data_IF_033077695270
#
_entry.id   IF_033077695270
#
_cell.length_a   1.000
_cell.length_b   1.000
_cell.length_c   1.000
_cell.angle_alpha   90.00
_cell.angle_beta   90.00
_cell.angle_gamma   90.00
#
_symmetry.space_group_name_H-M   'P 1'
#
loop_
_entity.id
_entity.type
_entity.pdbx_description
1 polymer ?
#
# COMPACT_ATOMS: atom_id res chain seq x y z
N UNK A 1 18.62 -6.72 -52.87
CA UNK A 1 18.55 -6.99 -51.41
C UNK A 1 18.17 -6.31 -50.34
N UNK A 2 16.95 -6.16 -50.25
CA UNK A 2 16.18 -5.47 -49.13
C UNK A 2 15.85 -5.94 -47.93
N UNK A 3 16.37 -4.75 -46.85
CA UNK A 3 16.38 -5.42 -45.79
C UNK A 3 15.50 -4.85 -44.62
N UNK A 4 14.43 -6.24 -44.48
CA UNK A 4 13.46 -5.48 -43.70
C UNK A 4 13.57 -4.99 -42.18
N UNK A 5 13.47 -4.14 -41.74
CA UNK A 5 13.46 -3.58 -40.57
C UNK A 5 12.23 -3.95 -39.52
N UNK A 6 12.75 -4.90 -38.98
CA UNK A 6 12.23 -5.42 -37.82
C UNK A 6 11.78 -3.95 -36.87
N UNK A 7 10.97 -3.46 -36.27
CA UNK A 7 10.52 -2.84 -34.99
C UNK A 7 10.27 -3.67 -34.18
N UNK A 8 10.66 -3.94 -32.38
CA UNK A 8 10.94 -4.49 -31.95
C UNK A 8 9.05 -4.56 -31.14
N UNK A 9 8.45 -5.63 -31.04
CA UNK A 9 7.43 -5.11 -30.44
C UNK A 9 7.60 -4.68 -29.43
N UNK A 10 6.89 -3.49 -29.08
CA UNK A 10 6.75 -2.85 -27.79
C UNK A 10 5.58 -3.72 -26.32
N UNK A 11 6.91 -4.00 -25.13
CA UNK A 11 6.37 -4.92 -24.55
C UNK A 11 5.25 -4.13 -23.65
N UNK A 12 3.75 -4.82 -24.31
CA UNK A 12 2.58 -4.66 -23.01
C UNK A 12 2.93 -4.82 -21.85
N UNK A 13 3.09 -3.94 -20.77
CA UNK A 13 3.44 -3.78 -19.07
C UNK A 13 2.70 -5.34 -18.59
N UNK A 14 3.06 -5.90 -18.01
CA UNK A 14 2.30 -7.13 -17.27
C UNK A 14 1.82 -6.48 -16.39
N UNK A 15 0.27 -6.19 -16.25
CA UNK A 15 -0.64 -5.80 -15.45
C UNK A 15 -0.53 -6.76 -14.02
N UNK A 16 0.17 -6.77 -12.77
CA UNK A 16 0.34 -7.28 -11.71
C UNK A 16 -0.58 -7.15 -10.53
N UNK A 17 -1.65 -6.62 -10.38
CA UNK A 17 -2.80 -6.49 -9.53
C UNK A 17 -4.17 -7.54 -10.26
N UNK A 18 -4.96 -7.80 -9.33
CA UNK A 18 -6.29 -8.10 -9.58
C UNK A 18 -6.72 -7.31 -8.78
N UNK A 19 -8.30 -6.74 -9.81
CA UNK A 19 -9.37 -6.08 -8.89
C UNK A 19 -10.83 -6.46 -8.67
N UNK A 20 -10.45 -5.98 -7.30
CA UNK A 20 -12.12 -6.41 -6.72
C UNK A 20 -13.07 -5.49 -6.64
N UNK A 21 -14.24 -5.66 -7.12
CA UNK A 21 -15.85 -4.66 -6.83
C UNK A 21 -16.73 -5.42 -5.71
N UNK A 22 -16.96 -5.17 -4.75
CA UNK A 22 -17.87 -5.22 -4.05
C UNK A 22 -18.62 -4.68 -3.91
N UNK A 23 -20.13 -5.85 -4.62
CA UNK A 23 -21.27 -5.30 -5.24
C UNK A 23 -22.41 -5.51 -4.13
N UNK A 24 -22.18 -5.90 -2.86
CA UNK A 24 -23.04 -6.67 -1.80
C UNK A 24 -21.76 -6.52 -0.23
N UNK A 25 -22.50 -6.16 1.04
CA UNK A 25 -21.31 -6.34 1.99
C UNK A 25 -21.28 -7.79 2.33
N UNK A 26 -19.80 -8.04 2.54
CA UNK A 26 -18.91 -8.87 2.60
C UNK A 26 -17.93 -8.40 3.35
N UNK A 27 -17.37 -8.83 4.16
CA UNK A 27 -16.22 -9.04 5.34
C UNK A 27 -14.79 -9.20 4.12
N UNK A 28 -13.62 -8.24 4.33
CA UNK A 28 -12.37 -7.88 4.35
C UNK A 28 -12.01 -9.02 5.67
N UNK A 29 -11.02 -10.03 5.17
CA UNK A 29 -10.75 -10.83 6.53
C UNK A 29 -9.46 -9.79 7.04
N UNK A 30 -9.28 -9.71 8.45
CA UNK A 30 -8.38 -9.32 9.24
C UNK A 30 -8.64 -7.60 9.51
N UNK A 31 -10.11 -7.34 9.26
CA UNK A 31 -10.15 -5.93 9.67
C UNK A 31 -10.08 -6.10 11.09
N UNK A 32 -10.28 -4.54 11.20
CA UNK A 32 -9.92 -3.90 12.95
C UNK A 32 -12.02 -3.25 12.71
N UNK A 33 -12.46 -3.08 11.80
CA UNK A 33 -13.82 -3.07 11.76
C UNK A 33 -14.72 -3.50 10.59
N UNK A 34 -16.17 -3.17 10.70
CA UNK A 34 -16.86 -3.86 9.91
C UNK A 34 -16.95 -3.57 8.73
N UNK A 35 -16.25 -2.40 8.11
CA UNK A 35 -15.79 -1.47 7.09
C UNK A 35 -16.02 -1.57 5.99
N UNK A 36 -17.31 -1.49 4.99
CA UNK A 36 -17.05 -1.87 3.43
C UNK A 36 -16.09 -0.81 2.70
N UNK A 37 -15.17 -1.72 1.60
CA UNK A 37 -14.65 -1.23 0.88
C UNK A 37 -15.50 -1.52 -0.44
N UNK A 38 -15.58 0.12 -1.02
CA UNK A 38 -16.15 -0.46 -2.30
C UNK A 38 -15.37 -1.13 -3.53
N UNK A 39 -14.17 -0.51 -3.59
CA UNK A 39 -13.44 -0.73 -4.65
C UNK A 39 -11.97 -1.18 -4.11
N UNK A 40 -11.62 -2.25 -4.57
CA UNK A 40 -9.58 -2.18 -4.69
C UNK A 40 -8.69 -3.26 -5.18
N UNK A 41 -7.90 -2.64 -5.16
CA UNK A 41 -6.82 -3.76 -5.82
C UNK A 41 -5.82 -4.79 -5.09
N UNK A 42 -6.02 -5.93 -5.54
CA UNK A 42 -4.70 -6.68 -4.72
C UNK A 42 -3.46 -7.44 -5.74
N UNK A 43 -2.82 -8.12 -5.01
CA UNK A 43 -1.69 -8.73 -5.20
C UNK A 43 -2.32 -10.04 -6.24
N UNK A 44 -1.57 -10.25 -7.27
CA UNK A 44 -2.07 -11.36 -8.50
C UNK A 44 -2.17 -12.77 -8.12
N UNK A 45 -1.27 -13.25 -7.00
CA UNK A 45 -1.21 -14.17 -6.40
C UNK A 45 -2.21 -14.75 -5.11
N UNK A 46 -2.32 -14.48 -4.49
CA UNK A 46 -3.70 -14.82 -3.64
C UNK A 46 -5.19 -15.51 -4.28
N UNK A 47 -5.33 -15.94 -3.59
CA UNK A 47 -6.44 -17.28 -3.33
C UNK A 47 -7.94 -16.40 -3.22
N UNK A 48 -8.44 -16.52 -4.32
CA UNK A 48 -9.67 -15.83 -4.21
C UNK A 48 -11.26 -15.95 -3.43
N UNK A 49 -10.47 -17.02 -2.45
CA UNK A 49 -11.52 -17.20 -1.76
C UNK A 49 -11.92 -16.61 -0.13
N UNK A 50 -10.82 -15.70 -0.04
CA UNK A 50 -10.63 -14.93 1.32
C UNK A 50 -9.72 -13.75 0.68
N UNK A 51 -10.47 -12.72 1.49
CA UNK A 51 -9.76 -11.10 0.56
C UNK A 51 -9.60 -10.83 2.03
N UNK A 52 -7.90 -10.71 2.38
CA UNK A 52 -7.44 -10.06 3.41
C UNK A 52 -6.97 -8.71 3.09
N UNK A 53 -6.80 -7.51 3.90
CA UNK A 53 -6.50 -6.64 4.14
C UNK A 53 -4.57 -6.34 4.13
N UNK A 54 -4.34 -7.84 4.22
CA UNK A 54 -2.92 -7.97 4.35
C UNK A 54 -2.19 -8.25 2.37
N UNK A 55 -3.34 -8.00 1.66
CA UNK A 55 -3.25 -8.35 0.36
C UNK A 55 -3.50 -7.10 -0.61
N UNK A 56 -4.09 -5.80 0.35
CA UNK A 56 -4.53 -4.79 -0.46
C UNK A 56 -3.53 -3.77 -0.61
N UNK A 57 -3.96 -3.44 -1.97
CA UNK A 57 -2.17 -2.57 -2.52
C UNK A 57 -3.48 -1.00 -3.21
N UNK A 58 -4.59 -1.34 -3.48
CA UNK A 58 -4.59 0.24 -3.78
C UNK A 58 -6.67 0.03 -3.36
N UNK A 59 -6.89 1.41 -2.29
CA UNK A 59 -8.42 1.10 -2.06
C UNK A 59 -9.04 2.26 -3.11
N UNK A 60 -10.14 2.10 -3.27
CA UNK A 60 -11.61 3.20 -4.27
C UNK A 60 -12.34 3.53 -3.29
N UNK A 61 -13.02 4.56 -3.70
CA UNK A 61 -14.37 5.05 -2.86
C UNK A 61 -15.03 5.59 -3.90
N UNK A 62 -16.27 5.22 -4.20
CA UNK A 62 -17.48 5.19 -5.33
C UNK A 62 -18.48 5.87 -4.51
N UNK A 63 -18.72 6.98 -5.37
CA UNK A 63 -19.92 7.68 -4.75
C UNK A 63 -20.49 8.82 -5.97
N UNK A 64 -22.02 8.77 -5.68
CA UNK A 64 -22.77 9.39 -6.73
C UNK A 64 -22.93 10.72 -6.07
N UNK A 65 -22.26 11.23 -5.08
CA UNK A 65 -22.49 12.39 -4.44
C UNK A 65 -21.60 13.30 -4.99
N UNK A 66 -22.52 14.75 -4.51
CA UNK A 66 -20.86 15.77 -5.42
C UNK A 66 -20.19 15.65 -4.31
N UNK A 67 -19.34 16.43 -4.91
CA UNK A 67 -17.40 16.49 -4.33
C UNK A 67 -17.92 17.96 -2.67
N UNK A 68 -18.76 18.26 -2.84
CA UNK A 68 -19.02 19.00 -1.96
C UNK A 68 -19.26 18.01 -0.70
N UNK A 69 -19.48 16.63 -0.67
CA UNK A 69 -19.57 16.00 0.36
C UNK A 69 -17.87 15.28 0.38
N UNK A 70 -16.38 16.25 -0.18
CA UNK A 70 -15.33 15.61 0.04
C UNK A 70 -14.97 15.18 1.07
N UNK A 71 -15.53 16.33 2.61
CA UNK A 71 -14.86 15.77 4.20
C UNK A 71 -15.49 14.37 4.38
N UNK A 72 -16.25 14.25 4.63
CA UNK A 72 -17.46 13.22 4.46
C UNK A 72 -16.53 11.70 3.92
N UNK A 73 -16.08 11.46 2.69
CA UNK A 73 -15.49 10.87 1.64
C UNK A 73 -14.27 10.68 2.33
N UNK A 74 -13.67 11.77 2.44
CA UNK A 74 -11.91 12.03 3.27
C UNK A 74 -12.12 10.91 4.30
N UNK A 75 -12.63 11.57 5.79
CA UNK A 75 -12.97 10.53 6.59
C UNK A 75 -13.09 8.77 6.25
N UNK A 76 -13.85 8.64 5.26
CA UNK A 76 -14.04 7.35 5.19
C UNK A 76 -12.74 6.84 4.30
N UNK A 77 -12.56 7.40 3.42
CA UNK A 77 -10.99 6.87 3.05
C UNK A 77 -9.82 6.89 3.96
N UNK A 78 -9.80 7.60 4.67
CA UNK A 78 -9.00 7.66 5.96
C UNK A 78 -9.12 6.22 7.20
N UNK A 79 -10.47 6.52 7.48
CA UNK A 79 -11.01 5.13 7.67
C UNK A 79 -10.34 4.18 7.13
N UNK A 80 -10.42 3.41 5.84
CA UNK A 80 -9.97 2.20 5.48
C UNK A 80 -8.42 2.14 4.88
N UNK A 81 -7.68 3.12 4.97
CA UNK A 81 -6.45 3.53 4.85
C UNK A 81 -5.29 3.17 6.05
N UNK A 82 -6.18 3.35 7.02
CA UNK A 82 -5.94 2.92 8.78
C UNK A 82 -6.01 1.19 8.74
N UNK A 83 -7.06 0.70 8.04
CA UNK A 83 -6.99 -0.72 8.03
C UNK A 83 -5.86 -1.52 7.57
N UNK A 84 -5.55 -0.39 6.42
CA UNK A 84 -4.64 -0.93 5.38
C UNK A 84 -2.68 -1.18 6.30
N UNK A 85 -2.92 -0.09 6.74
CA UNK A 85 -1.73 -0.03 7.83
C UNK A 85 -1.67 -0.79 9.17
N UNK A 86 -2.56 -0.92 9.57
CA UNK A 86 -2.76 -2.06 10.71
C UNK A 86 -2.71 -2.97 9.96
N UNK A 87 -2.99 -3.92 9.32
CA UNK A 87 -2.62 -5.46 8.29
C UNK A 87 -1.50 -5.24 7.70
N UNK A 88 -0.84 -4.13 7.30
CA UNK A 88 0.52 -4.10 6.49
C UNK A 88 1.14 -3.15 7.11
N UNK A 89 1.59 -3.14 8.54
CA UNK A 89 2.82 -2.24 9.43
C UNK A 89 3.62 -1.79 8.52
N UNK A 90 4.11 -2.21 8.34
CA UNK A 90 5.90 -2.24 7.59
C UNK A 90 5.37 -1.67 6.41
N UNK A 91 4.35 -1.26 5.92
CA UNK A 91 3.95 -0.39 4.41
C UNK A 91 4.81 1.00 4.63
N UNK A 92 5.08 1.55 3.52
CA UNK A 92 5.41 3.30 4.02
C UNK A 92 4.14 4.08 3.49
N UNK A 93 3.93 3.77 2.09
CA UNK A 93 2.58 3.98 1.37
C UNK A 93 1.42 3.43 0.98
N UNK A 94 0.41 4.23 0.98
CA UNK A 94 -0.85 3.26 0.48
C UNK A 94 -1.37 4.38 -0.57
N UNK A 95 -1.87 4.03 -1.63
CA UNK A 95 -2.88 4.58 -2.84
C UNK A 95 -4.00 4.40 -2.37
N UNK A 96 -4.89 5.65 -2.66
CA UNK A 96 -6.03 5.13 -2.71
C UNK A 96 -7.36 6.29 -3.42
N UNK A 97 -8.10 6.29 -4.13
CA UNK A 97 -9.00 7.52 -4.50
C UNK A 97 -10.43 7.42 -4.14
N UNK A 98 -10.94 8.42 -4.70
CA UNK A 98 -12.30 8.75 -4.80
C UNK A 98 -12.94 8.82 -5.90
N UNK A 99 -13.93 8.14 -6.19
CA UNK A 99 -14.66 8.56 -7.43
C UNK A 99 -15.91 9.07 -7.30
N UNK A 100 -16.35 10.36 -7.39
CA UNK A 100 -17.62 11.36 -7.39
C UNK A 100 -18.04 11.09 -8.90
N UNK A 101 -18.73 9.63 -9.59
CA UNK A 101 -19.69 10.00 -10.52
C UNK A 101 -18.22 10.30 -11.79
N UNK A 102 -18.42 11.18 -12.25
CA UNK A 102 -17.57 11.37 -13.00
C UNK A 102 -16.61 12.32 -12.67
N UNK A 103 -16.12 12.88 -11.16
CA UNK A 103 -14.92 13.52 -10.90
C UNK A 103 -13.92 12.41 -9.59
N UNK A 104 -12.82 12.83 -10.30
CA UNK A 104 -11.58 11.69 -9.30
C UNK A 104 -10.72 12.28 -8.79
N UNK A 105 -10.52 12.15 -7.59
CA UNK A 105 -9.73 12.75 -6.93
C UNK A 105 -8.61 11.10 -6.79
N UNK A 106 -7.26 11.18 -6.84
CA UNK A 106 -5.94 10.10 -6.50
C UNK A 106 -5.77 10.80 -5.30
N UNK A 107 -5.04 9.76 -4.16
CA UNK A 107 -4.87 10.17 -3.03
C UNK A 107 -4.06 9.23 -2.50
N UNK A 108 -2.67 9.33 -2.01
CA UNK A 108 -1.93 8.47 -1.05
C UNK A 108 -1.75 8.95 0.19
N UNK A 109 -1.56 7.97 1.44
CA UNK A 109 -1.18 8.20 2.62
C UNK A 109 -0.33 8.05 3.19
N UNK A 110 0.54 8.33 3.94
CA UNK A 110 2.05 7.45 4.63
C UNK A 110 1.62 8.20 5.80
N UNK A 111 2.59 7.73 6.75
CA UNK A 111 2.81 7.72 8.39
C UNK A 111 2.92 8.93 8.34
N UNK A 112 2.77 10.27 7.88
CA UNK A 112 3.03 11.98 8.06
C UNK A 112 1.39 12.02 7.91
N UNK A 113 0.70 11.93 6.78
CA UNK A 113 -0.70 12.15 6.56
C UNK A 113 -1.10 11.64 5.47
N UNK A 114 -1.80 12.77 4.38
CA UNK A 114 -2.57 12.66 3.35
C UNK A 114 -2.23 13.79 1.98
N UNK A 115 -2.11 13.31 0.84
CA UNK A 115 -1.72 14.13 -0.45
C UNK A 115 -2.75 13.86 -1.40
N UNK A 116 -3.63 14.97 -1.92
CA UNK A 116 -4.23 14.56 -2.97
C UNK A 116 -4.02 14.92 -4.36
N UNK A 117 -4.35 14.52 -5.07
CA UNK A 117 -4.45 15.02 -6.66
C UNK A 117 -5.38 16.83 -6.65
N UNK A 118 -5.12 17.40 -7.52
CA UNK A 118 -6.56 18.37 -7.93
C UNK A 118 -7.51 17.61 -8.55
N UNK A 119 -8.84 17.69 -8.61
CA UNK A 119 -10.10 17.38 -8.99
C UNK A 119 -10.09 16.63 -10.69
N UNK A 120 -10.19 15.87 -10.92
CA UNK A 120 -10.09 15.11 -12.39
C UNK A 120 -11.55 14.86 -13.32
N UNK A 121 -11.78 15.93 -13.85
CA UNK A 121 -13.17 15.24 -14.85
C UNK A 121 -12.96 14.16 -15.50
N UNK A 122 -13.28 13.03 -15.68
CA UNK A 122 -13.47 11.72 -15.85
C UNK A 122 -14.71 11.65 -17.24
N UNK A 123 -15.29 12.91 -16.72
CA UNK A 123 -16.81 13.08 -17.57
C UNK A 123 -16.45 12.94 -19.17
N UNK A 124 -15.56 14.01 -19.25
CA UNK A 124 -15.19 14.51 -20.91
C UNK A 124 -14.15 13.23 -21.32
N UNK A 125 -13.26 12.81 -20.37
CA UNK A 125 -12.25 11.79 -21.03
C UNK A 125 -12.09 10.15 -19.87
N UNK A 126 -13.29 9.56 -20.22
CA UNK A 126 -13.91 8.69 -19.74
C UNK A 126 -11.93 7.60 -19.48
N UNK A 127 -11.52 7.53 -20.70
CA UNK A 127 -10.23 6.96 -20.60
C UNK A 127 -9.46 7.23 -19.52
N UNK A 128 -9.18 8.23 -19.08
CA UNK A 128 -8.67 8.87 -17.48
C UNK A 128 -8.40 7.40 -16.80
N UNK A 129 -9.79 7.09 -16.45
CA UNK A 129 -10.22 6.30 -15.29
C UNK A 129 -9.49 4.90 -16.09
N UNK A 130 -9.36 4.68 -16.85
CA UNK A 130 -8.75 3.73 -17.35
C UNK A 130 -7.12 3.45 -17.12
N UNK A 131 -6.60 4.58 -17.76
CA UNK A 131 -5.35 4.72 -17.53
C UNK A 131 -4.89 4.82 -15.76
N UNK A 132 -5.60 5.38 -15.07
CA UNK A 132 -5.37 5.59 -13.55
C UNK A 132 -5.09 3.86 -13.31
N UNK A 133 -6.19 2.92 -13.70
CA UNK A 133 -6.67 1.87 -13.26
C UNK A 133 -5.22 0.89 -14.12
N UNK A 134 -4.75 1.18 -14.77
CA UNK A 134 -4.03 0.66 -15.88
C UNK A 134 -2.51 0.86 -14.98
N UNK A 135 -2.41 1.99 -14.78
CA UNK A 135 -1.27 2.80 -14.19
C UNK A 135 -1.07 1.50 -12.81
N UNK A 136 -1.91 1.63 -11.78
CA UNK A 136 -2.04 0.87 -10.62
C UNK A 136 -1.59 -0.38 -10.43
N UNK A 137 -2.44 -1.50 -11.75
CA UNK A 137 -1.87 -2.65 -12.11
C UNK A 137 -0.45 -2.74 -12.25
N UNK A 138 0.21 -1.46 -12.97
CA UNK A 138 1.43 -1.69 -13.87
C UNK A 138 2.42 -1.61 -12.68
N UNK A 139 2.41 -0.74 -11.40
CA UNK A 139 3.05 -0.29 -10.82
C UNK A 139 4.06 -1.54 -9.90
N UNK A 140 5.13 -1.31 -9.42
CA UNK A 140 6.00 -2.04 -8.69
C UNK A 140 5.51 -2.23 -7.75
N UNK A 141 6.10 -2.84 -6.96
CA UNK A 141 5.63 -3.01 -4.74
C UNK A 141 6.24 -1.95 -4.35
N UNK A 142 7.54 -1.57 -4.69
CA UNK A 142 7.74 0.31 -4.72
C UNK A 142 7.00 0.86 -4.52
N UNK A 143 7.02 1.49 -5.92
CA UNK A 143 6.01 2.35 -6.38
C UNK A 143 4.37 2.36 -5.45
N UNK A 144 4.18 0.81 -4.95
CA UNK A 144 2.48 1.17 -4.73
C UNK A 144 2.94 1.57 -2.59
N UNK A 145 4.36 0.96 -2.36
CA UNK A 145 4.78 1.80 -1.20
C UNK A 145 5.16 0.41 -0.45
N UNK A 146 5.16 -0.78 -0.70
CA UNK A 146 5.80 -1.59 -0.39
C UNK A 146 7.10 -1.64 -0.09
N UNK A 147 8.16 -1.77 1.01
CA UNK A 147 9.64 -1.73 1.05
C UNK A 147 10.19 -3.24 0.52
N UNK A 148 11.25 -2.11 -0.72
CA UNK A 148 11.96 -3.72 -1.09
C UNK A 148 12.86 -4.45 -0.07
N UNK A 149 12.99 -3.93 0.72
CA UNK A 149 14.23 -4.80 1.40
C UNK A 149 12.85 -5.61 2.56
N UNK A 150 11.73 -5.45 2.40
CA UNK A 150 10.63 -6.44 3.10
C UNK A 150 10.12 -7.45 2.06
N UNK A 151 10.36 -8.48 2.28
CA UNK A 151 9.84 -10.11 1.65
C UNK A 151 8.72 -10.54 2.45
N UNK A 152 7.71 -10.87 1.84
CA UNK A 152 6.07 -11.59 2.25
C UNK A 152 6.33 -12.74 1.42
N UNK A 153 6.64 -14.02 2.00
CA UNK A 153 6.14 -15.25 1.55
C UNK A 153 5.51 -15.98 2.72
N UNK A 154 4.02 -16.24 1.77
CA UNK A 154 3.00 -16.24 2.74
C UNK A 154 2.78 -16.02 4.20
N UNK A 155 3.19 -16.86 4.86
CA UNK A 155 2.88 -16.19 6.15
C UNK A 155 4.27 -15.93 7.34
N UNK A 156 5.31 -15.65 5.99
CA UNK A 156 6.64 -15.32 6.75
C UNK A 156 6.98 -13.86 6.38
N UNK A 157 7.66 -13.00 6.80
CA UNK A 157 7.98 -11.61 6.67
C UNK A 157 9.57 -11.51 6.79
N UNK A 158 10.01 -11.00 6.18
CA UNK A 158 11.51 -11.29 6.07
C UNK A 158 12.10 -10.01 5.64
N UNK A 159 13.15 -9.99 6.49
CA UNK A 159 13.29 -8.37 6.84
C UNK A 159 15.04 -8.63 6.58
N UNK A 160 15.40 -7.18 5.12
CA UNK A 160 17.33 -7.09 5.28
C UNK A 160 17.44 -6.05 5.67
N UNK A 161 18.33 -5.92 6.52
CA UNK A 161 18.68 -4.60 7.62
C UNK A 161 20.29 -4.18 7.30
N UNK A 162 21.16 -3.06 6.56
CA UNK A 162 21.95 -2.50 6.90
C UNK A 162 22.42 -3.01 8.25
N UNK A 163 23.59 -3.08 8.85
CA UNK A 163 24.39 -3.33 9.71
C UNK A 163 25.65 -2.83 9.70
N UNK A 164 26.01 -2.38 10.67
CA UNK A 164 27.28 -1.90 11.24
C UNK A 164 28.31 -3.01 11.40
N UNK A 165 29.83 -3.10 10.72
CA UNK A 165 30.61 -4.27 10.70
C UNK A 165 30.98 -4.49 9.14
N UNK A 166 32.11 -5.99 9.25
CA UNK A 166 32.39 -6.45 7.98
C UNK A 166 31.22 -7.01 7.32
N UNK A 167 30.17 -7.09 7.96
CA UNK A 167 29.03 -7.80 6.91
C UNK A 167 28.16 -6.61 6.97
N UNK A 168 27.29 -6.66 5.65
CA UNK A 168 27.07 -5.17 5.58
C UNK A 168 26.12 -5.40 5.67
N UNK A 169 25.19 -6.43 5.59
CA UNK A 169 23.61 -6.41 5.60
C UNK A 169 23.43 -7.88 6.81
N UNK A 170 22.38 -7.73 7.11
CA UNK A 170 21.58 -8.75 7.89
C UNK A 170 20.30 -9.18 7.41
N UNK A 171 19.91 -10.56 7.00
CA UNK A 171 18.52 -10.75 6.98
C UNK A 171 17.76 -11.29 8.37
N UNK A 172 16.82 -10.98 8.68
CA UNK A 172 15.68 -11.75 9.67
C UNK A 172 14.49 -11.82 9.37
N UNK A 173 14.36 -12.92 10.18
CA UNK A 173 13.14 -13.72 9.70
C UNK A 173 12.25 -13.39 11.15
N UNK A 174 10.93 -12.37 10.72
CA UNK A 174 10.35 -11.68 12.30
C UNK A 174 8.84 -12.83 12.22
N UNK A 175 8.55 -12.81 13.79
CA UNK A 175 7.53 -13.52 13.88
C UNK A 175 5.75 -12.94 13.25
N UNK A 176 5.39 -13.16 13.21
CA UNK A 176 3.80 -12.88 11.81
C UNK A 176 3.17 -11.54 12.57
N UNK A 177 3.51 -11.62 14.36
CA UNK A 177 2.23 -10.74 15.13
C UNK A 177 3.60 -9.97 15.46
N UNK A 178 3.43 -8.39 15.54
CA UNK A 178 4.18 -7.51 16.40
C UNK A 178 4.06 -7.69 17.64
N UNK A 179 5.28 -6.98 18.47
CA UNK A 179 4.83 -6.80 20.14
C UNK A 179 4.34 -5.60 20.03
N UNK A 180 4.66 -4.59 19.47
CA UNK A 180 4.42 -3.11 19.39
C UNK A 180 3.97 -2.62 18.03
N UNK A 181 2.70 -2.19 17.76
CA UNK A 181 2.55 -1.63 16.34
C UNK A 181 1.49 -0.54 16.67
N UNK A 182 1.64 0.94 15.95
CA UNK A 182 0.76 1.94 15.86
C UNK A 182 -0.47 1.71 15.49
N UNK A 183 -1.32 2.02 16.10
CA UNK A 183 -2.67 1.57 15.02
C UNK A 183 -3.66 3.46 14.51
N UNK A 184 -2.73 4.07 14.98
CA UNK A 184 -3.07 5.25 14.18
C UNK A 184 -2.75 6.02 13.00
N UNK A 185 -3.21 6.46 12.06
CA UNK A 185 -2.63 6.89 10.85
C UNK A 185 -1.75 7.89 10.93
N UNK A 186 -1.50 8.93 11.24
CA UNK A 186 -0.52 9.67 11.60
C UNK A 186 0.57 9.70 12.54
N UNK A 187 1.31 9.19 12.79
CA UNK A 187 2.64 8.95 13.42
C UNK A 187 4.25 8.47 12.95
N UNK A 188 5.00 8.58 13.91
CA UNK A 188 6.24 7.80 13.81
C UNK A 188 5.90 6.29 13.09
N UNK A 189 4.34 5.73 12.89
CA UNK A 189 4.70 4.33 12.36
C UNK A 189 5.23 3.49 13.04
N UNK A 190 5.41 3.42 14.28
CA UNK A 190 6.22 2.22 15.22
C UNK A 190 5.55 0.84 15.03
N UNK A 191 6.39 -0.13 15.05
CA UNK A 191 6.38 -0.97 15.11
C UNK A 191 7.74 -2.36 15.27
N UNK A 192 7.27 -2.65 16.23
CA UNK A 192 8.62 -3.90 16.56
C UNK A 192 8.28 -5.22 16.88
N UNK A 193 8.97 -5.75 16.54
CA UNK A 193 8.91 -7.69 15.68
C UNK A 193 10.12 -8.55 16.82
N UNK A 194 9.62 -9.47 17.09
CA UNK A 194 10.97 -10.38 17.65
C UNK A 194 11.11 -11.32 16.16
N UNK A 195 12.67 -11.46 16.27
CA UNK A 195 13.29 -12.21 15.24
C UNK A 195 12.95 -13.92 16.10
N UNK A 196 12.26 -14.65 14.75
CA UNK A 196 12.50 -15.76 14.46
C UNK A 196 13.35 -16.65 15.50
N UNK A 197 14.62 -16.47 15.23
CA UNK A 197 15.90 -17.25 15.35
C UNK A 197 16.26 -16.49 16.87
N UNK A 198 15.51 -15.65 17.37
CA UNK A 198 15.99 -15.27 18.60
C UNK A 198 17.09 -14.32 18.70
N UNK A 199 17.40 -13.67 19.79
CA UNK A 199 18.17 -12.44 20.11
C UNK A 199 18.14 -10.97 19.54
N UNK A 200 17.04 -10.85 18.93
CA UNK A 200 16.99 -9.13 18.21
C UNK A 200 15.16 -8.95 18.40
N UNK A 201 15.04 -7.74 18.94
CA UNK A 201 13.74 -7.29 18.43
C UNK A 201 13.98 -6.12 17.41
N UNK A 202 13.67 -6.13 16.49
CA UNK A 202 13.64 -5.41 15.05
C UNK A 202 12.73 -4.11 15.11
N UNK A 203 13.04 -2.86 15.37
CA UNK A 203 11.71 -2.04 15.62
C UNK A 203 12.27 -0.83 14.02
N UNK A 204 10.92 -0.95 13.40
CA UNK A 204 10.65 -0.14 12.59
C UNK A 204 9.90 1.28 13.19
N UNK A 205 10.62 2.38 12.57
CA UNK A 205 9.67 3.81 12.47
C UNK A 205 10.24 4.71 11.91
N UNK A 206 8.91 5.54 11.60
CA UNK A 206 9.66 6.73 10.86
C UNK A 206 10.19 7.76 11.45
N UNK A 207 11.61 8.50 10.84
CA UNK A 207 12.01 9.46 11.13
C UNK A 207 11.46 10.71 10.67
N UNK A 208 11.46 11.51 11.97
CA UNK A 208 11.45 13.21 11.21
C UNK A 208 12.67 13.29 10.60
N UNK A 209 12.28 14.41 9.94
CA UNK A 209 13.46 15.49 9.10
C UNK A 209 14.21 16.18 10.02
N UNK A 210 15.29 15.73 9.86
CA UNK A 210 16.33 16.28 10.77
C UNK A 210 16.72 15.64 12.14
N UNK A 211 16.21 14.63 12.48
CA UNK A 211 16.49 14.15 13.88
C UNK A 211 17.21 12.88 13.88
N UNK A 212 18.84 12.66 14.74
CA UNK A 212 19.75 11.68 14.66
C UNK A 212 18.65 10.38 14.19
N UNK A 213 19.47 8.90 13.48
CA UNK A 213 19.22 8.02 13.72
C UNK A 213 19.11 7.61 15.24
N UNK A 214 18.73 6.52 15.31
CA UNK A 214 18.30 6.06 17.00
C UNK A 214 19.81 5.22 17.30
N UNK A 215 20.28 4.67 16.03
CA UNK A 215 21.45 3.74 16.37
C UNK A 215 22.28 4.60 16.09
N UNK A 216 22.69 5.79 15.77
CA UNK A 216 24.13 6.86 16.09
C UNK A 216 23.58 7.70 17.63
N UNK A 217 22.35 7.44 18.22
CA UNK A 217 22.36 7.53 19.59
C UNK A 217 23.18 6.94 20.82
N UNK A 218 23.57 6.04 20.55
CA UNK A 218 23.72 4.59 21.23
C UNK A 218 24.88 4.21 21.02
N UNK A 219 26.10 5.20 20.30
CA UNK A 219 27.08 4.83 19.82
C UNK A 219 28.22 6.01 20.47
#
# INVERSE_FOLDING_TARGET
>A
TESSYYLPAQAVPLLKGTRHRMNQTGTVDGAQSDRQVDYYITRRDVSTSSHDWRDILVIGELTKSSPDEFMRKFLQLSALMREVFFAQPLRRFVHGFILFGKSLLLWVYDRSGSYCSSLIDIGQSPQTLVYVMAAYMSMSDAELGIDPNIKYEAHQTTVTLDVPGAEKTRELRLFPDPVAQSTTLVTKGTSCYRDLDGGYIVKFSWRMCGDDSEAKLHE
#
